data_IF_693200232997
#
_entry.id   IF_693200232997
#
_cell.length_a   1.000
_cell.length_b   1.000
_cell.length_c   1.000
_cell.angle_alpha   90.00
_cell.angle_beta   90.00
_cell.angle_gamma   90.00
#
_symmetry.space_group_name_H-M   'P 1'
#
loop_
_entity.id
_entity.type
_entity.pdbx_description
1 polymer ?
#
# COMPACT_ATOMS: atom_id res chain seq x y z
N UNK A 1 12.79 -6.52 -7.14
CA UNK A 1 12.18 -7.53 -7.38
C UNK A 1 10.83 -7.34 -5.78
N UNK A 2 9.88 -7.79 -6.67
CA UNK A 2 8.73 -7.69 -5.74
C UNK A 2 7.57 -8.59 -5.44
N UNK A 3 7.40 -8.77 -4.07
CA UNK A 3 6.46 -10.36 -4.31
C UNK A 3 5.17 -10.15 -3.51
N UNK A 4 3.57 -10.98 -4.15
CA UNK A 4 2.74 -10.74 -3.73
C UNK A 4 2.18 -12.15 -3.27
N UNK A 5 1.97 -12.48 -2.10
CA UNK A 5 1.56 -13.36 -1.26
C UNK A 5 0.39 -14.12 -2.00
N UNK A 6 -0.02 -15.39 -1.71
CA UNK A 6 -1.37 -16.00 -2.18
C UNK A 6 -2.60 -15.15 -1.67
N UNK A 7 -3.59 -14.79 -2.66
CA UNK A 7 -4.56 -14.10 -2.21
C UNK A 7 -4.57 -12.73 -1.83
N UNK A 8 -3.66 -12.31 -1.76
CA UNK A 8 -3.13 -10.74 -2.13
C UNK A 8 -4.10 -9.92 -3.21
N UNK A 9 -5.22 -9.02 -2.68
CA UNK A 9 -6.19 -8.65 -3.55
C UNK A 9 -5.52 -7.05 -3.77
N UNK A 10 -5.51 -6.70 -4.73
CA UNK A 10 -5.35 -5.00 -5.28
C UNK A 10 -6.81 -4.24 -5.71
N UNK A 11 -7.18 -3.73 -4.81
CA UNK A 11 -8.94 -2.84 -5.40
C UNK A 11 -8.69 -1.94 -6.21
N UNK A 12 -9.33 -1.51 -6.93
CA UNK A 12 -8.78 -0.67 -7.81
C UNK A 12 -10.06 0.35 -8.43
N UNK A 13 -10.89 0.47 -8.08
CA UNK A 13 -12.19 1.06 -7.16
C UNK A 13 -12.54 1.42 -6.06
N UNK A 14 -12.84 2.65 -5.45
CA UNK A 14 -13.58 3.38 -4.13
C UNK A 14 -14.82 3.48 -4.25
N UNK A 15 -15.57 3.08 -3.22
CA UNK A 15 -17.09 2.45 -3.20
C UNK A 15 -17.99 3.91 -3.28
N UNK A 16 -17.10 4.94 -2.88
CA UNK A 16 -17.83 6.29 -3.07
C UNK A 16 -17.65 6.51 -4.82
N UNK A 17 -17.03 5.56 -5.70
CA UNK A 17 -17.04 5.86 -7.12
C UNK A 17 -16.12 7.41 -7.56
N UNK A 18 -15.47 7.97 -6.68
CA UNK A 18 -14.94 9.28 -6.48
C UNK A 18 -13.27 8.85 -7.32
N UNK A 19 -12.52 9.90 -7.80
CA UNK A 19 -11.40 9.58 -8.82
C UNK A 19 -9.97 8.81 -7.14
N UNK A 20 -9.89 8.20 -7.60
CA UNK A 20 -8.24 8.13 -6.47
C UNK A 20 -7.28 8.81 -6.52
N UNK A 21 -7.00 9.10 -5.17
CA UNK A 21 -6.09 9.87 -5.01
C UNK A 21 -5.03 9.09 -4.56
N UNK A 22 -3.47 9.56 -4.49
CA UNK A 22 -2.22 9.36 -4.46
C UNK A 22 -2.35 9.99 -3.23
N UNK A 23 -2.01 9.13 -2.24
CA UNK A 23 -0.97 9.70 -0.65
C UNK A 23 -0.11 9.89 -1.06
N UNK A 24 1.08 11.02 -0.43
CA UNK A 24 2.78 10.93 -0.25
C UNK A 24 2.58 10.85 1.04
N UNK A 25 2.25 10.63 2.38
CA UNK A 25 2.66 10.78 3.35
C UNK A 25 2.41 12.07 3.95
N UNK A 26 2.36 13.36 3.67
CA UNK A 26 2.17 14.56 3.41
C UNK A 26 0.69 14.99 2.72
N UNK A 27 -0.16 15.58 3.51
CA UNK A 27 -1.49 15.83 2.38
C UNK A 27 -1.21 17.27 1.47
N UNK A 28 -0.47 17.88 1.76
CA UNK A 28 -0.13 18.55 1.08
C UNK A 28 0.23 18.42 -0.01
N UNK A 29 1.14 17.29 -0.32
CA UNK A 29 1.82 16.58 -1.66
C UNK A 29 0.71 15.16 -2.19
N UNK A 30 -0.45 15.23 -1.66
CA UNK A 30 -1.58 14.15 -2.58
C UNK A 30 -1.32 14.88 -3.66
N UNK A 31 -1.63 14.19 -4.30
CA UNK A 31 -1.91 13.79 -5.83
C UNK A 31 -3.44 13.65 -6.25
N UNK A 32 -4.25 14.12 -7.08
CA UNK A 32 -5.07 13.68 -7.69
C UNK A 32 -4.85 13.17 -8.99
N UNK A 33 -5.79 11.72 -9.51
CA UNK A 33 -5.24 11.79 -10.17
C UNK A 33 -6.26 11.40 -11.32
N UNK A 34 -7.74 11.89 -10.87
CA UNK A 34 -8.19 11.97 -12.27
C UNK A 34 -9.00 10.50 -12.62
N UNK A 35 -8.24 9.52 -11.82
CA UNK A 35 -8.61 8.12 -12.43
C UNK A 35 -9.82 7.39 -11.56
N UNK A 36 -10.56 6.77 -11.81
CA UNK A 36 -11.71 6.16 -11.42
C UNK A 36 -11.21 4.30 -11.38
N UNK A 37 -10.12 4.10 -11.75
CA UNK A 37 -9.57 2.61 -11.65
C UNK A 37 -8.07 3.09 -11.50
N UNK A 38 -8.10 2.73 -9.90
CA UNK A 38 -6.36 3.07 -9.97
C UNK A 38 -5.35 1.63 -8.91
N UNK A 39 -5.20 0.54 -9.21
CA UNK A 39 -5.03 -0.13 -7.75
C UNK A 39 -3.89 0.19 -6.97
N UNK A 40 -2.89 -0.49 -6.78
CA UNK A 40 -1.40 -0.38 -5.89
C UNK A 40 -0.41 0.13 -6.58
N UNK A 41 0.46 0.84 -5.99
CA UNK A 41 2.22 1.22 -6.74
C UNK A 41 3.12 0.60 -5.53
N UNK A 42 3.87 -0.29 -5.96
CA UNK A 42 4.71 -1.60 -4.80
C UNK A 42 6.17 -0.77 -5.28
N UNK A 43 7.07 -0.32 -4.76
CA UNK A 43 8.20 -0.13 -4.50
C UNK A 43 9.26 -1.20 -4.59
N UNK A 44 10.71 -1.42 -4.67
CA UNK A 44 11.46 -2.61 -5.24
C UNK A 44 11.07 -3.59 -4.18
N UNK A 45 11.27 -4.62 -4.08
CA UNK A 45 11.86 -5.97 -2.60
C UNK A 45 10.50 -5.59 -1.61
N UNK A 46 9.55 -4.86 -2.21
CA UNK A 46 8.14 -5.18 -1.24
C UNK A 46 7.54 -6.71 -1.03
N UNK A 47 7.42 -7.26 0.05
CA UNK A 47 6.89 -8.61 0.37
C UNK A 47 5.70 -8.14 0.86
N UNK A 48 4.53 -8.62 -0.02
CA UNK A 48 2.95 -8.45 0.47
C UNK A 48 2.41 -9.67 1.20
N UNK A 49 2.23 -10.30 2.06
CA UNK A 49 1.52 -11.27 2.62
C UNK A 49 0.19 -12.10 2.13
N UNK A 50 -0.19 -12.87 2.22
CA UNK A 50 -1.21 -13.78 1.81
C UNK A 50 -2.62 -13.31 2.46
N UNK A 51 -3.66 -12.95 1.40
CA UNK A 51 -4.28 -12.63 1.83
C UNK A 51 -4.76 -11.08 2.50
N UNK A 52 -3.81 -10.40 1.74
CA UNK A 52 -3.94 -8.72 2.24
C UNK A 52 -4.53 -7.99 0.93
N UNK A 53 -5.19 -6.90 1.59
CA UNK A 53 -5.45 -6.05 0.86
C UNK A 53 -4.84 -5.00 0.69
N UNK A 54 -4.63 -4.47 -0.20
CA UNK A 54 -4.07 -3.26 -1.28
C UNK A 54 -5.48 -2.35 -1.80
N UNK A 55 -5.69 -1.83 -1.29
CA UNK A 55 -7.30 -0.36 -1.18
C UNK A 55 -6.42 0.60 -2.13
N UNK A 56 -7.70 0.71 -3.20
CA UNK A 56 -7.16 1.72 -4.01
C UNK A 56 -6.15 2.83 -3.93
N UNK A 57 -5.24 3.23 -4.42
CA UNK A 57 -4.11 4.38 -4.38
C UNK A 57 -3.29 3.90 -3.52
N UNK A 58 -3.13 2.78 -3.06
CA UNK A 58 -1.61 2.48 -1.82
C UNK A 58 -0.73 2.47 -2.53
N UNK A 59 0.41 2.88 -2.03
CA UNK A 59 1.58 3.13 -2.61
C UNK A 59 2.47 2.73 -1.27
N UNK A 60 2.98 1.88 -1.72
CA UNK A 60 4.56 1.02 -0.91
C UNK A 60 5.95 1.54 -0.98
N UNK A 61 6.49 1.75 -0.33
CA UNK A 61 7.88 2.27 -0.35
C UNK A 61 8.56 0.75 -0.64
N UNK A 62 9.60 1.21 -0.96
CA UNK A 62 11.06 -0.23 -1.35
C UNK A 62 10.99 -0.84 0.30
N UNK A 63 11.64 -1.96 0.04
CA UNK A 63 11.98 -2.99 1.42
C UNK A 63 11.36 -2.94 2.46
N UNK A 64 9.85 -2.69 2.11
CA UNK A 64 8.65 -2.89 3.33
C UNK A 64 8.10 -4.34 2.96
N UNK A 65 7.28 -4.75 4.14
CA UNK A 65 7.02 -5.88 4.15
C UNK A 65 5.46 -5.64 5.31
N UNK A 66 4.53 -6.30 4.29
CA UNK A 66 2.82 -6.50 4.33
C UNK A 66 2.73 -7.60 5.31
N UNK A 67 2.02 -7.47 6.47
CA UNK A 67 1.88 -8.86 7.49
C UNK A 67 0.58 -9.34 6.44
N UNK A 68 0.38 -11.29 6.46
CA UNK A 68 -0.75 -11.71 6.01
C UNK A 68 -2.21 -10.79 6.70
N UNK A 69 -3.36 -10.94 5.35
CA UNK A 69 -4.15 -10.40 6.11
C UNK A 69 -4.57 -9.13 6.35
N UNK A 70 -3.49 -7.91 6.30
CA UNK A 70 -3.25 -6.89 6.41
C UNK A 70 -4.11 -5.76 5.52
N UNK A 71 -5.00 -5.04 5.97
CA UNK A 71 -5.78 -3.96 5.11
C UNK A 71 -5.05 -2.75 4.67
N UNK A 72 -4.01 -2.55 3.79
CA UNK A 72 -3.15 -1.50 3.60
C UNK A 72 -3.95 -0.58 2.84
N UNK A 73 -4.08 0.55 3.53
CA UNK A 73 -4.21 1.88 2.76
C UNK A 73 -3.45 3.05 2.94
N UNK A 74 -3.35 3.76 2.04
CA UNK A 74 -2.35 5.30 1.66
C UNK A 74 -1.16 5.07 1.20
N UNK A 75 -0.40 5.52 2.08
CA UNK A 75 1.17 6.15 1.68
C UNK A 75 2.02 4.65 3.13
N UNK A 76 2.53 3.69 2.88
CA UNK A 76 3.56 3.35 3.46
C UNK A 76 4.90 3.84 2.93
N UNK A 77 5.53 4.09 4.22
CA UNK A 77 7.01 4.47 3.93
C UNK A 77 7.67 2.99 3.30
N UNK A 78 9.22 3.35 2.71
CA UNK A 78 10.40 2.44 2.66
C UNK A 78 10.86 2.05 3.84
N UNK A 79 11.32 0.62 4.17
CA UNK A 79 12.37 0.36 5.00
C UNK A 79 11.20 0.01 6.35
N UNK A 80 10.19 -0.72 6.11
CA UNK A 80 8.73 -0.84 7.14
C UNK A 80 8.05 -2.08 7.43
N UNK A 81 7.71 -2.48 8.31
CA UNK A 81 7.31 -2.78 8.47
C UNK A 81 5.53 -2.87 8.86
N UNK A 82 4.75 -3.47 8.00
CA UNK A 82 3.30 -2.70 8.09
C UNK A 82 2.04 -4.14 8.71
N UNK A 83 2.05 -4.04 9.79
CA UNK A 83 1.00 -4.86 10.28
C UNK A 83 -0.71 -4.61 10.20
N UNK A 84 -0.74 -3.57 10.90
CA UNK A 84 -1.88 -2.78 10.68
C UNK A 84 -2.18 -1.35 10.87
N UNK A 85 -2.90 -0.16 10.36
CA UNK A 85 -3.19 1.06 10.16
C UNK A 85 -2.31 1.96 11.26
N UNK A 86 -2.65 1.19 12.07
CA UNK A 86 -2.39 1.98 13.66
C UNK A 86 -0.58 1.10 13.80
N UNK A 87 0.05 0.72 13.51
CA UNK A 87 1.34 -0.38 13.91
C UNK A 87 2.36 -0.41 12.73
N UNK A 88 2.48 0.33 12.65
CA UNK A 88 3.73 0.31 11.04
C UNK A 88 5.21 0.62 12.25
N UNK A 89 6.07 -0.17 11.90
CA UNK A 89 7.47 -0.35 12.50
C UNK A 89 8.55 -0.13 11.27
N UNK A 90 9.58 0.29 11.76
CA UNK A 90 11.40 0.70 11.41
C UNK A 90 11.39 -0.79 11.23
N UNK A 91 11.95 -1.17 9.99
CA UNK A 91 12.93 -2.67 9.93
C UNK A 91 14.26 -2.34 10.03
N UNK A 92 14.24 -3.01 11.14
CA UNK A 92 15.86 -3.12 11.14
C UNK A 92 16.41 -4.29 10.25
N UNK A 93 17.36 -3.92 9.92
CA UNK A 93 18.34 -5.01 8.85
C UNK A 93 19.38 -5.21 9.65
N UNK A 94 19.25 -6.76 10.07
CA UNK A 94 20.43 -7.24 10.72
C UNK A 94 21.71 -7.72 9.78
#
# INVERSE_FOLDING_TARGET
KSHMGAGSITSNVKSDKKPVVIHTGNKETDIETGFKKMGAILGDNVEVGCGSVLNPGTVIGQCTNIYPLSSVRGFVPAHCIYKMRSEVAEKIEQ
#
